data_IF_232404725996
#
_entry.id   IF_232404725996
#
_cell.length_a   1.000
_cell.length_b   1.000
_cell.length_c   1.000
_cell.angle_alpha   90.00
_cell.angle_beta   90.00
_cell.angle_gamma   90.00
#
_symmetry.space_group_name_H-M   'P 1'
#
loop_
_entity.id
_entity.type
_entity.pdbx_description
1 polymer ?
#
# COMPACT_ATOMS: atom_id res chain seq x y z
N UNK A 1 25.02 5.36 -3.48
CA UNK A 1 25.48 5.73 -1.88
C UNK A 1 24.61 6.12 -0.78
N UNK A 2 23.59 4.59 -0.69
CA UNK A 2 22.27 4.61 0.42
C UNK A 2 22.73 3.76 2.04
N UNK A 3 24.26 3.74 1.90
CA UNK A 3 24.47 2.78 2.96
C UNK A 3 25.42 3.78 3.84
N UNK A 4 25.72 4.73 3.78
CA UNK A 4 26.61 5.61 4.73
C UNK A 4 25.51 6.85 5.51
N UNK A 5 25.54 6.72 6.89
CA UNK A 5 25.19 7.98 7.55
C UNK A 5 24.52 7.09 8.58
N UNK A 6 23.61 7.91 9.48
CA UNK A 6 23.05 7.49 10.54
C UNK A 6 21.37 7.31 9.96
N UNK A 7 20.31 6.00 10.36
CA UNK A 7 19.35 6.02 10.30
C UNK A 7 19.05 5.56 8.44
N UNK A 8 19.87 5.00 7.64
CA UNK A 8 19.48 5.33 6.49
C UNK A 8 18.34 5.21 5.96
N UNK A 9 17.30 4.27 6.68
CA UNK A 9 15.67 3.83 5.79
C UNK A 9 14.82 5.23 6.43
N UNK A 10 15.31 5.74 7.64
CA UNK A 10 14.39 6.66 7.52
C UNK A 10 14.81 8.45 6.50
N UNK A 11 16.26 7.96 6.38
CA UNK A 11 17.11 9.42 5.11
C UNK A 11 15.79 8.89 3.93
N UNK A 12 16.04 7.53 3.10
CA UNK A 12 15.12 7.20 2.39
C UNK A 12 13.93 8.13 2.27
N UNK A 13 13.23 7.66 3.32
CA UNK A 13 12.03 8.20 3.40
C UNK A 13 11.96 9.79 3.11
N UNK A 14 12.48 10.38 4.21
CA UNK A 14 12.74 11.67 3.84
C UNK A 14 12.87 12.49 2.52
N UNK A 15 14.04 11.64 1.69
CA UNK A 15 14.35 12.26 0.47
C UNK A 15 12.40 11.97 -0.43
N UNK A 16 12.26 10.37 -0.34
CA UNK A 16 10.92 10.11 -0.98
C UNK A 16 9.66 11.36 -0.80
N UNK A 17 9.53 11.67 0.12
CA UNK A 17 8.76 12.95 0.65
C UNK A 17 8.93 13.98 0.34
N UNK A 18 10.35 14.32 0.65
CA UNK A 18 10.77 15.81 -0.32
C UNK A 18 10.20 16.04 -1.52
N UNK A 19 10.34 14.70 -2.37
CA UNK A 19 10.15 14.52 -3.48
C UNK A 19 9.03 14.38 -4.25
N UNK A 20 7.86 13.89 -3.45
CA UNK A 20 6.28 14.11 -3.64
C UNK A 20 5.82 15.39 -3.04
N UNK A 21 6.08 15.78 -2.09
CA UNK A 21 5.63 16.92 -1.31
C UNK A 21 6.16 18.04 -3.02
N UNK A 22 6.71 18.23 -3.51
CA UNK A 22 6.92 18.93 -4.66
C UNK A 22 6.08 19.14 -5.79
N UNK A 23 5.19 17.90 -5.84
CA UNK A 23 4.12 17.45 -6.94
C UNK A 23 2.99 18.02 -6.68
N UNK A 24 1.71 18.23 -7.45
CA UNK A 24 0.95 18.90 -7.00
C UNK A 24 -0.36 18.47 -6.83
N UNK A 25 -0.06 17.50 -5.94
CA UNK A 25 -0.57 16.28 -4.76
C UNK A 25 -0.68 16.76 -3.35
N UNK A 26 -1.91 16.18 -3.03
CA UNK A 26 -2.16 16.13 -1.20
C UNK A 26 -1.86 14.55 -0.69
N UNK A 27 -0.83 14.61 0.29
CA UNK A 27 -0.77 13.62 0.05
C UNK A 27 -1.30 13.06 2.07
N UNK A 28 -1.77 11.75 2.06
CA UNK A 28 -1.91 11.83 3.28
C UNK A 28 -1.71 10.01 3.83
N UNK A 29 -0.98 9.57 4.73
CA UNK A 29 -0.48 8.52 5.04
C UNK A 29 -1.54 7.84 6.18
N UNK A 30 -1.50 6.60 5.86
CA UNK A 30 -2.09 5.85 6.60
C UNK A 30 -1.41 5.19 7.92
N UNK A 31 -1.16 4.94 8.89
CA UNK A 31 -0.87 3.95 9.52
C UNK A 31 -1.55 3.12 10.05
N UNK A 32 -1.21 1.64 9.98
CA UNK A 32 -1.63 0.24 11.06
C UNK A 32 -2.19 0.21 11.98
N UNK A 33 -3.66 0.24 12.26
CA UNK A 33 -3.80 -0.07 13.65
C UNK A 33 -2.99 -1.18 15.19
N UNK A 34 -4.18 -0.94 15.81
CA UNK A 34 -3.63 -2.05 16.99
C UNK A 34 -4.70 -3.38 16.95
N UNK A 35 -5.72 -3.47 15.96
CA UNK A 35 -6.64 -4.62 15.94
C UNK A 35 -6.45 -5.06 14.25
N UNK A 36 -5.03 -4.72 13.80
CA UNK A 36 -4.80 -5.70 12.70
C UNK A 36 -4.65 -7.11 13.20
N UNK A 37 -4.53 -8.04 12.53
CA UNK A 37 -3.92 -9.63 12.68
C UNK A 37 -3.35 -9.89 12.94
N UNK A 38 -2.94 -10.08 14.32
CA UNK A 38 -2.17 -10.75 14.78
C UNK A 38 -1.28 -12.01 14.07
N UNK A 39 -1.92 -12.76 12.77
CA UNK A 39 -1.49 -14.13 12.53
C UNK A 39 -1.50 -13.59 11.18
N UNK A 40 0.02 -13.40 10.29
CA UNK A 40 -0.05 -13.37 8.59
C UNK A 40 0.69 -14.89 8.29
N UNK A 41 0.23 -15.62 7.04
CA UNK A 41 0.68 -16.86 6.54
C UNK A 41 1.31 -17.89 8.37
N UNK A 42 0.86 -17.92 8.78
CA UNK A 42 0.98 -18.93 10.19
C UNK A 42 1.92 -18.38 11.14
N UNK A 43 2.64 -17.19 10.96
CA UNK A 43 3.87 -16.55 11.36
C UNK A 43 3.18 -15.70 12.65
N UNK A 44 3.76 -15.17 13.80
CA UNK A 44 2.62 -14.61 14.90
C UNK A 44 3.52 -13.08 14.31
N UNK A 45 2.32 -12.02 13.92
CA UNK A 45 3.01 -10.77 13.05
C UNK A 45 3.41 -10.21 14.68
N UNK A 46 4.68 -9.16 14.99
CA UNK A 46 4.97 -8.30 15.99
C UNK A 46 3.34 -7.41 16.30
N UNK A 47 3.26 -7.36 17.63
CA UNK A 47 2.01 -6.50 17.90
C UNK A 47 2.55 -4.68 18.11
N UNK A 48 3.94 -4.76 18.27
CA UNK A 48 5.18 -3.49 18.70
C UNK A 48 5.10 -2.90 17.58
N UNK A 49 4.74 -1.22 17.63
CA UNK A 49 4.88 -0.63 16.78
C UNK A 49 6.55 -0.73 15.81
N UNK A 50 6.70 -0.62 14.35
CA UNK A 50 7.74 -0.47 13.86
C UNK A 50 8.80 0.87 13.99
N UNK A 51 10.01 0.42 14.74
CA UNK A 51 10.91 1.85 15.02
C UNK A 51 10.47 3.09 14.40
N UNK A 52 9.94 2.78 12.92
CA UNK A 52 10.04 3.85 12.39
C UNK A 52 8.53 4.66 12.04
N UNK A 53 7.90 4.14 12.73
CA UNK A 53 6.25 4.55 12.64
C UNK A 53 6.97 6.30 13.59
N UNK A 54 7.22 6.52 14.84
CA UNK A 54 7.31 7.91 15.59
C UNK A 54 8.26 8.48 14.69
N UNK A 55 9.87 8.34 14.19
CA UNK A 55 9.93 9.24 13.28
C UNK A 55 9.76 9.54 12.35
N UNK A 56 8.84 8.83 11.42
CA UNK A 56 8.01 9.04 10.17
C UNK A 56 6.89 9.97 10.84
N UNK A 57 6.35 9.44 11.68
CA UNK A 57 5.28 10.76 11.69
C UNK A 57 5.82 12.18 12.21
N UNK A 58 6.87 11.90 12.63
CA UNK A 58 7.56 13.62 12.85
C UNK A 58 8.08 14.51 11.35
N UNK A 59 8.25 13.45 10.47
CA UNK A 59 9.08 13.99 9.48
C UNK A 59 7.15 14.81 8.87
N UNK A 60 6.61 13.50 9.17
CA UNK A 60 5.35 14.09 7.77
C UNK A 60 4.85 15.39 8.92
N UNK A 61 4.59 15.14 10.19
CA UNK A 61 4.12 16.65 10.95
C UNK A 61 5.48 18.35 10.38
N UNK A 62 6.73 17.95 10.24
CA UNK A 62 6.92 18.82 10.05
C UNK A 62 7.23 19.40 8.22
N UNK A 63 6.68 18.41 7.44
CA UNK A 63 6.12 18.69 5.96
C UNK A 63 5.08 19.27 5.92
N UNK A 64 4.13 19.16 6.76
CA UNK A 64 2.64 19.92 7.02
C UNK A 64 1.90 18.60 6.60
N UNK A 65 1.91 17.05 6.09
CA UNK A 65 1.12 16.24 5.15
C UNK A 65 0.45 15.96 6.49
N UNK A 66 -0.58 15.34 6.39
CA UNK A 66 -1.33 14.60 6.97
C UNK A 66 -0.92 12.98 7.55
N UNK A 67 -1.42 12.61 8.00
CA UNK A 67 -1.39 11.42 8.86
C UNK A 67 -2.55 11.26 9.42
N UNK A 68 -2.81 9.52 9.66
CA UNK A 68 -4.01 8.97 10.68
C UNK A 68 -3.62 7.59 10.96
N UNK A 69 -4.28 6.96 11.57
CA UNK A 69 -4.18 5.38 12.03
C UNK A 69 -5.46 5.07 11.61
N UNK A 70 -5.28 3.67 10.97
CA UNK A 70 -5.98 2.78 10.74
C UNK A 70 -6.44 2.21 11.78
N UNK A 71 -7.72 1.23 12.08
CA UNK A 71 -8.44 0.20 13.22
C UNK A 71 -7.31 -0.55 13.00
N UNK A 72 -7.69 -1.35 11.94
CA UNK A 72 -6.77 -2.44 11.48
C UNK A 72 -5.52 -2.10 10.66
N UNK A 73 -5.80 -2.86 9.33
CA UNK A 73 -4.92 -2.84 8.35
C UNK A 73 -4.80 -1.32 7.71
N UNK A 74 -3.73 -0.51 7.21
CA UNK A 74 -3.74 0.87 6.82
C UNK A 74 -4.54 0.15 4.83
N UNK A 75 -3.82 -0.55 4.59
CA UNK A 75 -4.29 -1.13 3.15
C UNK A 75 -5.98 -0.86 3.59
N UNK A 76 -6.35 -1.99 3.77
CA UNK A 76 -8.66 -2.00 4.24
C UNK A 76 -8.58 -0.35 4.18
N UNK A 77 -8.07 0.41 5.55
CA UNK A 77 -8.69 1.87 5.29
C UNK A 77 -8.75 2.31 3.93
N UNK A 78 -7.26 2.63 3.70
CA UNK A 78 -6.85 2.80 2.04
C UNK A 78 -7.99 2.66 1.14
N UNK A 79 -8.03 1.38 0.99
CA UNK A 79 -9.10 0.91 -0.26
C UNK A 79 -10.56 1.28 0.42
N UNK A 80 -11.05 1.87 1.57
CA UNK A 80 -12.00 2.21 1.87
C UNK A 80 -12.56 3.42 1.50
N UNK A 81 -11.27 4.40 2.00
CA UNK A 81 -10.92 6.17 1.10
C UNK A 81 -11.08 6.03 0.03
N UNK A 82 -10.81 4.90 -0.70
CA UNK A 82 -10.75 5.82 -2.12
C UNK A 82 -12.16 4.86 -2.98
N UNK A 83 -12.74 4.19 -2.68
CA UNK A 83 -14.20 3.61 -2.94
C UNK A 83 -15.24 4.43 -2.29
N UNK A 84 -14.98 5.15 -1.12
CA UNK A 84 -15.34 6.52 -0.59
C UNK A 84 -15.17 8.05 -1.76
N UNK A 85 -14.27 8.09 -2.42
CA UNK A 85 -13.85 8.56 -3.19
C UNK A 85 -13.45 10.30 -2.01
N UNK A 86 -12.72 9.52 -0.98
CA UNK A 86 -11.88 11.08 0.35
C UNK A 86 -10.71 10.88 -0.43
N UNK A 87 -10.63 10.13 -1.76
CA UNK A 87 -8.74 10.28 -2.25
C UNK A 87 -9.16 9.37 -3.82
N UNK A 88 -8.34 10.34 -4.32
CA UNK A 88 -8.52 9.46 -6.24
C UNK A 88 -7.60 8.56 -5.82
N UNK A 89 -6.72 8.05 -5.65
CA UNK A 89 -6.15 6.89 -5.83
C UNK A 89 -4.78 6.71 -4.29
N UNK A 90 -4.25 5.55 -4.36
CA UNK A 90 -3.78 4.49 -3.27
C UNK A 90 -2.55 4.30 -3.91
N UNK A 91 -1.36 4.72 -3.08
CA UNK A 91 0.02 4.38 -3.77
C UNK A 91 0.35 2.88 -2.41
N UNK A 92 0.74 1.99 -3.40
CA UNK A 92 1.24 0.95 -2.67
C UNK A 92 1.83 0.05 -3.21
N UNK A 93 2.47 -0.87 -3.19
CA UNK A 93 2.92 -1.54 -3.97
C UNK A 93 2.34 -3.32 -3.56
N UNK A 94 1.60 -3.18 -3.02
CA UNK A 94 0.70 -4.74 -2.70
C UNK A 94 -0.53 -4.26 -3.15
N UNK A 95 -0.82 -5.63 -3.69
CA UNK A 95 -2.15 -5.87 -4.59
C UNK A 95 -3.37 -5.73 -3.76
N UNK A 96 -3.08 -6.42 -2.45
CA UNK A 96 -4.16 -6.63 -1.54
C UNK A 96 -5.18 -5.51 -1.13
N UNK A 97 -4.46 -4.52 -1.42
CA UNK A 97 -5.59 -3.43 -1.63
C UNK A 97 -6.98 -3.43 -2.70
N UNK A 98 -6.61 -4.26 -3.89
CA UNK A 98 -7.80 -4.48 -4.66
C UNK A 98 -8.56 -5.47 -3.77
N UNK A 99 -8.47 -6.45 -2.90
CA UNK A 99 -9.32 -7.24 -2.38
C UNK A 99 -10.40 -6.56 -1.35
N UNK A 100 -9.18 -5.37 -0.60
CA UNK A 100 -10.15 -4.42 0.23
C UNK A 100 -11.04 -3.83 -0.71
N UNK A 101 -11.24 -3.55 -2.35
CA UNK A 101 -12.05 -2.90 -3.09
C UNK A 101 -11.27 -1.08 -3.29
N UNK A 102 -10.07 -1.00 -3.23
CA UNK A 102 -9.47 -0.18 -3.94
C UNK A 102 -9.83 -0.06 -5.50
N UNK A 103 -10.41 1.30 -5.78
CA UNK A 103 -10.43 1.28 -7.47
C UNK A 103 -9.13 1.97 -8.48
N UNK A 104 -8.39 2.60 -7.70
CA UNK A 104 -7.39 3.17 -8.13
C UNK A 104 -6.01 2.82 -7.44
N UNK A 105 -5.16 2.29 -7.79
CA UNK A 105 -3.33 1.78 -7.22
C UNK A 105 -2.30 2.24 -8.43
N UNK A 106 -1.76 3.08 -7.45
CA UNK A 106 -0.28 3.81 -7.99
C UNK A 106 1.05 2.77 -7.39
N UNK A 107 1.36 2.16 -8.26
CA UNK A 107 2.69 1.38 -7.75
C UNK A 107 3.96 1.37 -8.25
N UNK A 108 4.88 1.90 -7.57
CA UNK A 108 5.95 2.40 -7.44
C UNK A 108 7.00 1.75 -6.78
N UNK A 109 7.53 0.58 -7.56
CA UNK A 109 8.59 -0.48 -6.89
C UNK A 109 9.63 -0.35 -6.66
N UNK A 110 10.81 1.11 -7.45
CA UNK A 110 11.51 1.88 -7.47
C UNK A 110 11.50 3.29 -7.13
N UNK A 111 10.49 3.79 -7.04
CA UNK A 111 10.83 5.22 -7.00
C UNK A 111 12.17 6.23 -8.09
N UNK A 112 11.83 5.98 -8.89
CA UNK A 112 12.79 6.22 -10.63
C UNK A 112 12.79 7.32 -10.34
N UNK A 113 13.89 7.99 -10.86
CA UNK A 113 14.38 9.34 -11.10
C UNK A 113 13.78 10.25 -11.91
N UNK A 114 12.70 9.39 -12.38
CA UNK A 114 11.97 10.29 -13.20
C UNK A 114 10.46 9.94 -12.87
N UNK A 115 10.06 9.51 -11.34
CA UNK A 115 8.24 9.65 -10.57
C UNK A 115 7.61 8.53 -11.66
N UNK A 116 8.04 7.80 -12.31
CA UNK A 116 7.00 6.80 -13.58
C UNK A 116 6.49 6.06 -12.27
N UNK A 117 5.46 6.02 -12.27
CA UNK A 117 4.17 4.81 -11.71
C UNK A 117 3.13 4.35 -12.31
N UNK A 118 3.23 3.34 -12.12
CA UNK A 118 2.31 2.33 -12.51
C UNK A 118 1.09 2.23 -11.93
N UNK A 119 0.18 2.85 -12.83
CA UNK A 119 -1.41 3.09 -12.48
C UNK A 119 -2.29 1.62 -12.88
N UNK A 120 -2.60 1.30 -11.92
CA UNK A 120 -3.92 0.37 -12.20
C UNK A 120 -5.34 0.82 -11.63
N UNK A 121 -6.44 0.83 -12.87
CA UNK A 121 -7.67 1.03 -11.91
C UNK A 121 -8.06 -0.66 -12.36
N UNK A 122 -9.55 -0.64 -11.52
CA UNK A 122 -9.81 -1.88 -11.60
C UNK A 122 -11.19 -1.82 -12.58
N UNK A 123 -11.60 -0.26 -13.42
CA UNK A 123 -12.18 -0.65 -15.02
C UNK A 123 -11.15 -1.37 -15.82
N UNK A 124 -9.59 -0.55 -15.74
CA UNK A 124 -8.75 -1.15 -16.56
C UNK A 124 -8.53 -2.86 -16.63
N UNK A 125 -8.68 -3.42 -15.36
CA UNK A 125 -8.35 -4.75 -15.34
C UNK A 125 -9.63 -5.41 -15.87
N UNK A 126 -10.59 -4.98 -15.39
CA UNK A 126 -11.72 -5.76 -16.03
C UNK A 126 -12.12 -5.60 -17.82
N UNK A 127 -11.58 -4.75 -18.22
CA UNK A 127 -11.09 -4.44 -19.48
C UNK A 127 -10.46 -5.61 -20.21
N UNK A 128 -9.24 -5.69 -20.00
CA UNK A 128 -8.28 -5.73 -20.40
C UNK A 128 -7.40 -7.06 -19.80
N UNK A 129 -8.18 -7.72 -18.45
CA UNK A 129 -7.61 -8.86 -17.79
C UNK A 129 -8.34 -9.80 -17.58
N UNK A 130 -9.69 -9.39 -17.18
CA UNK A 130 -10.87 -10.46 -17.18
C UNK A 130 -12.04 -9.21 -16.22
N UNK A 131 -13.27 -9.44 -17.29
CA UNK A 131 -14.29 -8.77 -17.06
C UNK A 131 -14.87 -9.08 -15.58
N UNK A 132 -14.43 -10.28 -15.15
CA UNK A 132 -15.29 -11.03 -13.63
C UNK A 132 -14.33 -10.37 -12.46
N UNK A 133 -13.19 -9.91 -12.82
CA UNK A 133 -12.43 -9.01 -11.54
C UNK A 133 -13.07 -7.77 -10.88
N UNK A 134 -14.58 -8.40 -10.40
CA UNK A 134 -15.13 -7.41 -9.68
C UNK A 134 -14.74 -7.43 -7.83
N UNK A 135 -15.10 -6.89 -7.57
CA UNK A 135 -14.47 -6.80 -6.01
C UNK A 135 -14.95 -8.46 -5.49
N UNK A 136 -15.58 -9.37 -5.65
CA UNK A 136 -16.34 -10.73 -5.56
C UNK A 136 -15.40 -11.46 -6.27
N UNK A 137 -15.05 -11.11 -6.82
CA UNK A 137 -13.68 -11.90 -8.13
C UNK A 137 -12.43 -11.68 -7.82
N UNK A 138 -11.90 -10.32 -6.81
CA UNK A 138 -10.97 -10.52 -6.43
C UNK A 138 -10.60 -11.10 -4.88
N UNK A 139 -11.74 -10.96 -4.14
CA UNK A 139 -11.78 -11.90 -2.78
C UNK A 139 -11.92 -13.87 -3.57
N UNK A 140 -12.81 -14.04 -4.47
CA UNK A 140 -12.27 -15.21 -5.07
C UNK A 140 -11.23 -15.75 -5.13
N UNK A 141 -10.50 -14.62 -5.89
CA UNK A 141 -9.12 -14.99 -5.98
C UNK A 141 -8.12 -15.05 -5.15
N UNK A 142 -8.55 -14.22 -4.12
CA UNK A 142 -7.66 -14.48 -2.90
C UNK A 142 -7.93 -16.01 -2.47
N UNK A 143 -9.32 -16.36 -2.18
CA UNK A 143 -9.27 -17.18 -1.26
C UNK A 143 -9.18 -18.61 -2.53
N UNK A 144 -8.82 -18.41 -3.45
CA UNK A 144 -8.55 -19.89 -4.54
C UNK A 144 -6.89 -19.65 -4.45
N UNK A 145 -6.30 -18.65 -4.37
CA UNK A 145 -4.64 -18.60 -4.66
C UNK A 145 -4.30 -18.04 -3.23
N UNK A 146 -4.93 -18.35 -2.08
CA UNK A 146 -4.65 -17.76 -0.89
C UNK A 146 -4.01 -16.47 -0.71
N UNK A 147 -4.48 -16.22 0.19
CA UNK A 147 -4.12 -14.95 1.08
C UNK A 147 -3.01 -14.86 1.88
N UNK A 148 -2.46 -13.64 2.08
CA UNK A 148 -1.76 -13.31 3.79
C UNK A 148 -2.45 -14.13 4.77
N UNK A 149 -3.71 -14.46 4.44
CA UNK A 149 -4.51 -14.78 5.71
C UNK A 149 -4.39 -16.02 6.03
N UNK A 150 -4.58 -16.62 4.68
CA UNK A 150 -4.85 -18.63 4.87
C UNK A 150 -3.67 -19.11 5.41
N UNK A 151 -3.91 -20.55 6.19
CA UNK A 151 -3.10 -21.29 6.02
C UNK A 151 -3.02 -22.40 5.85
N UNK A 152 -3.84 -22.59 4.72
CA UNK A 152 -4.05 -24.09 3.79
C UNK A 152 -3.15 -24.31 2.32
N UNK A 153 -2.42 -25.52 2.47
CA UNK A 153 -1.45 -25.00 1.30
C UNK A 153 -1.78 -25.10 -0.13
N UNK A 154 -0.51 -24.43 -0.51
CA UNK A 154 -0.39 -23.94 -2.43
C UNK A 154 -0.33 -25.10 -2.84
N UNK A 155 -1.29 -25.48 -3.53
CA UNK A 155 -1.21 -26.00 -5.33
C UNK A 155 -2.52 -25.38 -6.41
N UNK A 156 -1.76 -24.38 -6.65
CA UNK A 156 -2.47 -24.04 -8.01
C UNK A 156 -1.48 -23.01 -8.67
N UNK A 157 -1.39 -23.66 -10.37
CA UNK A 157 -0.29 -23.46 -10.64
C UNK A 157 -0.65 -21.47 -11.64
N UNK A 158 -1.78 -21.31 -11.10
CA UNK A 158 -2.14 -19.68 -11.16
C UNK A 158 -1.19 -18.91 -10.45
N UNK A 159 -0.60 -19.54 -9.01
CA UNK A 159 -0.14 -18.50 -8.45
C UNK A 159 1.25 -17.96 -8.59
N UNK A 160 1.85 -18.56 -9.48
CA UNK A 160 3.63 -18.58 -9.94
C UNK A 160 3.54 -17.26 -10.68
N UNK A 161 2.26 -16.50 -11.88
CA UNK A 161 2.67 -15.56 -12.61
C UNK A 161 2.07 -13.72 -12.18
N UNK A 162 1.42 -14.20 -11.30
CA UNK A 162 0.89 -12.68 -10.66
C UNK A 162 1.41 -11.93 -9.45
N UNK A 163 1.66 -13.00 -8.52
CA UNK A 163 2.08 -12.88 -7.25
C UNK A 163 3.42 -13.16 -6.76
N UNK A 164 4.68 -11.80 -7.00
CA UNK A 164 5.59 -12.08 -6.43
C UNK A 164 5.98 -11.25 -4.66
N UNK A 165 6.12 -12.09 -3.78
CA UNK A 165 6.20 -11.70 -2.68
C UNK A 165 6.88 -10.05 -2.66
N UNK A 166 6.64 -9.24 -1.92
CA UNK A 166 7.06 -7.89 -1.31
C UNK A 166 6.90 -8.04 -0.03
N UNK A 167 8.65 -8.77 0.44
CA UNK A 167 8.10 -8.28 2.12
C UNK A 167 9.53 -7.10 1.89
N UNK A 168 9.60 -6.35 2.38
CA UNK A 168 10.32 -5.57 3.79
C UNK A 168 9.01 -4.21 4.30
N UNK A 169 9.03 -3.85 5.52
CA UNK A 169 7.97 -3.66 6.33
C UNK A 169 8.79 -1.64 6.54
N UNK A 170 7.87 -1.08 6.71
CA UNK A 170 8.03 0.26 7.20
C UNK A 170 7.82 1.51 5.94
N UNK A 171 6.63 1.34 5.28
CA UNK A 171 5.68 2.63 5.57
C UNK A 171 4.67 2.62 5.11
N UNK A 172 3.75 2.63 5.78
CA UNK A 172 2.02 2.58 4.79
C UNK A 172 1.99 3.40 3.84
N UNK A 173 0.76 2.88 3.03
CA UNK A 173 0.43 3.36 2.00
C UNK A 173 0.18 4.67 1.89
N UNK A 174 0.62 5.85 0.58
CA UNK A 174 0.21 6.70 0.55
C UNK A 174 -0.85 6.91 -0.65
N UNK A 175 -2.11 7.83 -0.05
CA UNK A 175 -3.40 8.75 -0.75
C UNK A 175 -2.85 9.71 -1.58
N UNK A 176 -3.37 9.94 -2.42
CA UNK A 176 -2.91 10.63 -3.62
C UNK A 176 -4.31 11.63 -3.79
N UNK A 177 -4.50 12.89 -3.56
CA UNK A 177 -5.73 13.54 -4.16
C UNK A 177 -5.27 14.88 -5.24
N UNK A 178 -5.55 15.05 -6.49
CA UNK A 178 -5.13 15.76 -7.20
C UNK A 178 -6.40 16.90 -7.18
N UNK A 179 -6.14 18.09 -6.73
CA UNK A 179 -7.65 19.27 -7.39
C UNK A 179 -6.93 19.86 -8.34
N UNK A 180 -7.76 19.88 -9.55
CA UNK A 180 -8.01 21.12 -10.54
C UNK A 180 -8.80 21.77 -9.75
N UNK A 181 -8.46 23.33 -9.88
CA UNK A 181 -9.40 24.57 -9.63
C UNK A 181 -8.51 25.60 -10.61
#
# INVERSE_FOLDING_TARGET
>A
HAQTGQNPALRTFLFRLARLARLPVQLVFVFDGNQRSQIKRGHRVSTNDHWMVKPTQRLLNTFNVQWIMAAGEAEAQLALMNGAGIIDAVMTDDSDTFVFGAQTVLRNSTFSIDLTVKLYTTSAIQEHVDRHLTDDGFLTLAICCGGDYDKVNQTSLLSARLMRPASRRACQAVAVRQHWA
#
